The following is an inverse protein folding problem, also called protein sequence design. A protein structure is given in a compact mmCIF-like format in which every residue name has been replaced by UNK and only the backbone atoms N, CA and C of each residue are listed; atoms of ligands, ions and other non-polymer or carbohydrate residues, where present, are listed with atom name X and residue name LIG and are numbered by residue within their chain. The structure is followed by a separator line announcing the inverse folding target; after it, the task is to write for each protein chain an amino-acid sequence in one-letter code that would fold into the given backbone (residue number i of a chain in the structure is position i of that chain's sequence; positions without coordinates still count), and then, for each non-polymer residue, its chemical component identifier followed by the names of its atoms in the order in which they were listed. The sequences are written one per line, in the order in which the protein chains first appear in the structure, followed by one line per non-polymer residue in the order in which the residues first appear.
data_IF_202582647717
#
_entry.id   IF_202582647717
#
_cell.length_a   1.000
_cell.length_b   1.000
_cell.length_c   1.000
_cell.angle_alpha   90.00
_cell.angle_beta   90.00
_cell.angle_gamma   90.00
#
_symmetry.space_group_name_H-M   'P 1'
#
loop_
_entity.id
_entity.type
_entity.pdbx_description
1 polymer ?
#
# COMPACT_ATOMS: atom_id res chain seq x y z
N UNK A 1 7.65 -14.17 53.82
CA UNK A 1 7.62 -13.74 52.58
C UNK A 1 7.21 -15.54 51.74
N UNK A 2 5.87 -16.12 51.90
CA UNK A 2 5.72 -16.93 51.43
C UNK A 2 5.96 -17.33 49.73
N UNK A 3 7.21 -18.13 49.48
CA UNK A 3 7.45 -18.54 48.36
C UNK A 3 6.10 -18.93 47.27
N UNK A 4 5.18 -19.64 47.72
CA UNK A 4 4.11 -19.59 46.55
C UNK A 4 3.41 -18.79 46.37
N UNK A 5 2.63 -17.57 47.34
CA UNK A 5 2.64 -16.50 46.65
C UNK A 5 3.92 -15.84 45.90
N UNK A 6 4.70 -15.32 45.70
CA UNK A 6 5.33 -14.33 45.11
C UNK A 6 5.30 -15.44 44.12
N UNK A 7 5.52 -17.23 43.50
CA UNK A 7 5.27 -17.46 42.09
C UNK A 7 4.16 -17.36 41.73
N UNK A 8 3.01 -17.21 42.52
CA UNK A 8 1.91 -17.37 41.61
C UNK A 8 1.74 -15.70 40.94
N UNK A 9 2.00 -14.86 41.76
CA UNK A 9 2.45 -13.51 41.40
C UNK A 9 2.96 -13.22 40.08
N UNK A 10 4.09 -13.32 39.85
CA UNK A 10 5.34 -13.57 38.84
C UNK A 10 4.65 -14.35 37.59
N UNK A 11 3.46 -15.35 37.96
CA UNK A 11 3.25 -15.82 36.53
C UNK A 11 1.56 -15.66 35.96
N UNK A 12 1.20 -14.53 36.85
CA UNK A 12 -0.15 -13.77 36.45
C UNK A 12 0.45 -12.55 35.61
N UNK A 13 1.89 -12.05 36.08
CA UNK A 13 2.35 -10.90 35.04
C UNK A 13 2.98 -11.24 34.44
N UNK A 14 3.40 -12.34 34.02
CA UNK A 14 4.00 -13.05 33.16
C UNK A 14 3.16 -13.22 31.91
N UNK A 15 1.68 -13.87 32.32
CA UNK A 15 0.48 -14.24 31.04
C UNK A 15 -0.51 -13.03 30.54
N UNK A 16 -0.05 -11.90 31.40
CA UNK A 16 -0.71 -10.70 31.00
C UNK A 16 0.07 -9.80 29.98
N UNK A 17 1.57 -9.80 30.30
CA UNK A 17 2.40 -9.07 29.80
C UNK A 17 2.17 -9.79 28.09
N UNK A 18 2.61 -11.18 28.29
CA UNK A 18 2.38 -12.09 27.08
C UNK A 18 1.25 -11.61 25.90
N UNK A 19 -0.07 -11.47 27.07
CA UNK A 19 -1.30 -11.51 26.48
C UNK A 19 -1.81 -9.99 25.87
N UNK A 20 -0.73 -8.97 26.36
CA UNK A 20 -0.96 -7.74 25.42
C UNK A 20 -0.34 -7.30 24.71
N UNK A 21 0.96 -8.28 24.88
CA UNK A 21 2.38 -8.05 23.19
C UNK A 21 1.14 -8.83 21.60
N UNK A 22 0.66 -9.81 22.20
CA UNK A 22 -0.33 -10.10 20.75
C UNK A 22 -1.47 -9.53 20.58
N UNK A 23 -1.88 -8.38 21.30
CA UNK A 23 -3.03 -7.58 21.11
C UNK A 23 -2.85 -6.79 19.96
N UNK A 24 -1.51 -5.98 20.43
CA UNK A 24 -0.27 -4.82 19.56
C UNK A 24 -0.08 -5.16 17.81
N UNK A 25 0.01 -6.66 17.69
CA UNK A 25 0.35 -6.82 16.67
C UNK A 25 -0.66 -7.11 15.21
N UNK A 26 -1.98 -6.85 15.77
CA UNK A 26 -3.09 -7.20 15.41
C UNK A 26 -3.67 -6.10 14.32
N UNK A 27 -3.25 -4.63 14.72
CA UNK A 27 -3.91 -3.22 14.14
C UNK A 27 -2.93 -2.89 13.47
N UNK A 28 -1.27 -3.27 12.89
CA UNK A 28 -0.85 -2.49 11.66
C UNK A 28 -1.78 -2.83 10.52
N UNK A 29 -1.89 -1.87 9.79
CA UNK A 29 -2.18 -1.55 8.61
C UNK A 29 -1.34 -2.45 7.53
N UNK A 30 -1.92 -3.43 6.91
CA UNK A 30 -1.37 -4.40 6.08
C UNK A 30 -1.41 -4.11 4.44
N UNK A 31 -1.67 -2.88 4.26
CA UNK A 31 -1.42 -2.18 2.91
C UNK A 31 -0.95 -0.51 3.50
N UNK A 32 0.39 -0.53 2.58
CA UNK A 32 0.41 1.16 2.27
C UNK A 32 -1.09 2.42 2.35
N UNK A 33 -0.63 3.75 2.93
CA UNK A 33 -1.69 4.27 2.57
C UNK A 33 -1.88 5.12 1.32
N UNK A 34 -2.96 5.71 1.33
CA UNK A 34 -3.21 6.37 -0.21
C UNK A 34 -2.03 7.35 -1.07
N UNK A 35 -1.54 6.86 -2.14
CA UNK A 35 -0.25 8.17 -2.65
C UNK A 35 -0.76 9.06 -3.45
N UNK A 36 -0.91 10.23 -3.35
CA UNK A 36 -1.40 11.33 -4.53
C UNK A 36 0.41 11.55 -5.08
N UNK A 37 -0.16 11.09 -6.63
CA UNK A 37 0.87 11.04 -7.48
C UNK A 37 1.36 13.20 -7.62
N UNK A 38 2.40 13.29 -7.74
CA UNK A 38 2.62 14.60 -8.65
C UNK A 38 2.05 15.28 -9.98
N UNK A 39 0.99 16.09 -9.76
CA UNK A 39 0.85 16.62 -11.17
C UNK A 39 1.91 17.07 -12.19
N UNK A 40 1.45 16.42 -13.30
CA UNK A 40 2.12 17.37 -14.83
C UNK A 40 1.39 18.62 -14.81
N UNK A 41 2.33 19.19 -15.79
CA UNK A 41 1.70 20.57 -16.20
C UNK A 41 0.79 20.05 -17.28
N UNK A 42 -0.40 20.67 -17.28
CA UNK A 42 -1.72 20.52 -18.23
C UNK A 42 -2.81 19.50 -18.03
N UNK A 43 -2.16 19.09 -17.00
CA UNK A 43 -3.41 17.68 -16.14
C UNK A 43 -4.44 18.15 -15.12
N UNK A 44 -5.46 17.65 -16.10
CA UNK A 44 -6.94 18.41 -15.71
C UNK A 44 -7.58 17.74 -14.20
N UNK A 45 -6.54 16.88 -13.11
CA UNK A 45 -7.25 16.83 -11.43
C UNK A 45 -5.85 16.49 -10.76
N UNK A 46 -6.25 16.22 -9.94
CA UNK A 46 -5.08 15.68 -8.96
C UNK A 46 -5.47 13.71 -9.15
N UNK A 47 -4.25 12.74 -9.49
CA UNK A 47 -4.84 11.81 -9.18
C UNK A 47 -4.00 11.04 -7.74
N UNK A 48 -4.78 9.99 -7.15
CA UNK A 48 -4.74 9.74 -5.87
C UNK A 48 -4.98 8.13 -6.24
N UNK A 49 -3.72 7.23 -5.71
CA UNK A 49 -3.79 6.03 -5.98
C UNK A 49 -3.82 4.81 -4.82
N UNK A 50 -5.06 4.45 -4.66
CA UNK A 50 -5.42 3.66 -3.24
C UNK A 50 -4.98 1.97 -3.54
N UNK A 51 -4.34 1.64 -2.28
CA UNK A 51 -3.92 -0.06 -2.15
C UNK A 51 -4.86 -1.01 -2.47
N UNK A 52 -5.80 -0.02 -1.21
CA UNK A 52 -7.14 -0.92 -0.88
C UNK A 52 -7.80 -1.31 -2.04
N UNK A 53 -8.02 -0.42 -2.99
CA UNK A 53 -8.70 -0.39 -4.28
C UNK A 53 -8.40 -1.38 -4.95
N UNK A 54 -6.87 -1.84 -5.15
CA UNK A 54 -6.01 -2.72 -6.22
C UNK A 54 -5.24 -4.12 -5.68
N UNK A 55 -5.53 -4.10 -4.37
CA UNK A 55 -4.71 -5.30 -3.60
C UNK A 55 -5.83 -5.79 -2.79
N UNK A 56 -6.02 -7.02 -2.80
CA UNK A 56 -6.57 -7.54 -1.62
C UNK A 56 -5.74 -7.99 -0.28
N UNK A 57 -6.26 -6.97 0.74
CA UNK A 57 -5.41 -6.70 1.81
C UNK A 57 -5.47 -8.48 2.40
N UNK A 58 -6.42 -9.24 2.34
CA UNK A 58 -5.97 -10.61 2.76
C UNK A 58 -5.23 -11.84 1.92
N UNK A 59 -4.54 -11.57 1.05
CA UNK A 59 -3.55 -11.82 -0.22
C UNK A 59 -3.54 -10.91 -0.75
N UNK A 60 -2.31 -9.91 -0.36
CA UNK A 60 -1.57 -8.93 -1.13
C UNK A 60 -0.49 -9.31 -2.30
N UNK A 61 -0.69 -9.43 -3.72
CA UNK A 61 -0.19 -9.57 -4.41
C UNK A 61 0.78 -8.12 -4.69
N UNK A 62 1.83 -8.12 -3.83
CA UNK A 62 2.38 -7.17 -3.79
C UNK A 62 3.56 -7.22 -5.28
N UNK A 63 3.82 -8.01 -6.35
CA UNK A 63 4.94 -8.84 -7.02
C UNK A 63 4.57 -8.45 -8.27
N UNK A 64 2.68 -8.61 -8.17
CA UNK A 64 2.22 -8.11 -9.53
C UNK A 64 2.91 -6.79 -9.69
N UNK A 65 3.22 -5.37 -9.22
CA UNK A 65 3.27 -4.04 -9.51
C UNK A 65 4.76 -3.57 -8.92
N UNK A 66 5.72 -4.74 -8.12
CA UNK A 66 6.56 -4.08 -7.52
C UNK A 66 7.64 -4.72 -7.51
N UNK A 67 9.08 -4.72 -8.00
CA UNK A 67 9.47 -3.73 -8.12
C UNK A 67 9.64 -3.36 -9.49
N UNK A 68 9.12 -4.13 -10.30
CA UNK A 68 9.01 -4.08 -11.51
C UNK A 68 8.05 -2.78 -12.60
N UNK A 69 7.29 -2.27 -12.36
CA UNK A 69 6.33 -1.03 -12.53
C UNK A 69 6.14 -0.42 -11.60
N UNK A 70 6.39 -0.45 -10.59
CA UNK A 70 6.81 0.63 -9.49
C UNK A 70 7.52 0.59 -8.30
N UNK A 71 8.47 1.49 -7.80
CA UNK A 71 9.40 1.52 -6.62
C UNK A 71 8.47 1.04 -5.51
N UNK A 72 9.34 0.11 -4.94
CA UNK A 72 8.60 -0.03 -3.13
C UNK A 72 8.70 1.08 -2.47
N UNK A 73 10.30 1.66 -2.19
CA UNK A 73 10.76 2.46 -2.17
C UNK A 73 10.58 4.26 -2.46
N UNK A 74 10.36 5.12 -2.19
CA UNK A 74 10.02 6.55 -2.51
C UNK A 74 11.15 7.07 -3.13
N UNK A 75 11.35 8.24 -4.19
CA UNK A 75 12.51 8.88 -5.00
C UNK A 75 13.75 9.16 -4.10
N UNK A 76 13.93 8.26 -3.02
CA UNK A 76 15.42 7.99 -2.34
C UNK A 76 16.49 7.14 -3.31
N UNK A 77 15.29 5.99 -4.04
CA UNK A 77 15.98 4.89 -4.83
C UNK A 77 16.60 5.73 -5.81
N UNK A 78 17.72 5.26 -5.98
CA UNK A 78 18.92 5.57 -6.97
C UNK A 78 18.69 5.35 -8.98
N UNK A 79 17.46 4.55 -8.53
CA UNK A 79 16.48 4.62 -9.87
C UNK A 79 15.35 5.49 -10.25
N UNK A 80 15.66 6.06 -10.80
CA UNK A 80 14.92 7.40 -11.49
C UNK A 80 14.21 6.59 -12.95
N UNK A 81 13.27 6.04 -12.04
CA UNK A 81 11.66 5.82 -13.27
C UNK A 81 11.38 6.97 -14.10
N UNK A 82 10.94 6.52 -15.18
CA UNK A 82 9.71 7.70 -16.37
C UNK A 82 9.06 7.92 -15.66
N UNK A 83 8.29 9.38 -15.69
CA UNK A 83 7.16 9.77 -15.47
C UNK A 83 6.07 8.33 -15.54
N UNK A 84 4.73 8.71 -14.94
CA UNK A 84 3.67 8.36 -15.74
C UNK A 84 2.68 9.23 -16.52
N UNK A 85 2.84 8.66 -17.93
CA UNK A 85 1.93 9.23 -18.85
C UNK A 85 1.11 8.75 -19.52
N UNK A 86 0.36 9.83 -20.25
CA UNK A 86 -0.91 8.79 -20.85
C UNK A 86 -0.41 7.94 -22.15
N UNK A 87 0.41 8.45 -22.44
CA UNK A 87 1.23 7.70 -24.20
C UNK A 87 2.24 6.47 -23.35
N UNK A 88 3.12 6.27 -21.87
CA UNK A 88 2.88 4.97 -21.74
C UNK A 88 1.98 4.19 -21.22
N UNK A 89 0.90 4.93 -20.86
CA UNK A 89 -0.15 3.86 -20.52
C UNK A 89 -0.85 3.32 -21.59
N UNK A 90 -0.89 3.92 -23.03
CA UNK A 90 -1.15 3.71 -24.32
C UNK A 90 -0.31 2.67 -24.45
N UNK A 91 0.48 2.78 -24.43
CA UNK A 91 1.57 1.46 -24.45
C UNK A 91 1.70 -0.04 -23.80
N UNK A 92 0.58 0.52 -22.72
CA UNK A 92 0.68 -0.95 -21.95
C UNK A 92 1.70 -1.06 -20.88
N UNK A 93 1.87 0.18 -20.72
CA UNK A 93 2.81 0.49 -19.15
C UNK A 93 2.38 1.10 -17.96
N UNK A 94 3.42 0.67 -17.01
CA UNK A 94 2.05 1.49 -15.98
C UNK A 94 0.71 1.05 -15.53
N UNK A 95 0.30 2.37 -15.06
CA UNK A 95 -1.55 1.77 -14.74
C UNK A 95 -2.28 1.10 -16.08
N UNK A 96 -1.88 1.32 -17.55
CA UNK A 96 -1.95 0.98 -18.76
C UNK A 96 -1.62 -0.12 -18.69
N UNK A 97 -1.15 -1.33 -17.74
CA UNK A 97 -1.04 -2.39 -18.04
C UNK A 97 -2.17 -3.66 -17.84
N UNK A 98 -3.31 -2.77 -16.70
CA UNK A 98 -4.50 -3.48 -16.69
C UNK A 98 -5.84 -2.58 -17.18
N UNK A 99 -5.70 -1.12 -16.73
CA UNK A 99 -6.19 -0.25 -17.39
C UNK A 99 -6.27 -0.36 -18.76
N UNK A 100 -7.59 -0.30 -19.33
CA UNK A 100 -7.86 -0.27 -20.87
C UNK A 100 -7.75 -2.12 -21.19
N UNK A 101 -7.18 -2.93 -20.32
CA UNK A 101 -7.71 -4.47 -20.54
C UNK A 101 -8.55 -5.38 -19.76
N UNK A 102 -8.19 -5.16 -18.75
CA UNK A 102 -9.20 -6.22 -17.27
C UNK A 102 -9.41 -4.97 -16.54
N UNK A 103 -9.59 -3.32 -16.35
CA UNK A 103 -9.65 -2.99 -15.50
C UNK A 103 -10.81 -1.90 -16.71
N UNK A 104 -11.29 -0.55 -16.32
CA UNK A 104 -11.98 0.43 -17.10
C UNK A 104 -10.56 1.06 -18.05
N UNK A 105 -11.39 1.31 -18.90
CA UNK A 105 -10.34 2.34 -19.80
C UNK A 105 -9.69 3.56 -19.37
N UNK A 106 -9.00 4.17 -20.29
CA UNK A 106 -8.05 5.41 -20.13
C UNK A 106 -9.08 6.18 -21.24
N UNK A 107 -10.40 6.57 -21.59
CA UNK A 107 -11.21 7.75 -21.88
C UNK A 107 -11.56 8.48 -21.48
N UNK A 108 -12.25 8.20 -20.19
CA UNK A 108 -12.97 8.78 -19.30
C UNK A 108 -11.86 9.02 -18.13
N UNK A 109 -10.87 10.88 -18.44
CA UNK A 109 -10.39 11.03 -17.65
C UNK A 109 -10.54 11.38 -15.98
N UNK A 110 -12.39 11.66 -15.80
CA UNK A 110 -12.63 11.70 -14.46
C UNK A 110 -12.42 10.29 -13.32
N UNK A 111 -12.08 9.20 -13.64
CA UNK A 111 -11.93 8.16 -12.83
C UNK A 111 -10.31 8.11 -12.32
N UNK A 112 -9.42 8.89 -12.90
CA UNK A 112 -8.44 9.07 -12.25
C UNK A 112 -8.22 10.39 -11.73
N UNK A 113 -8.29 11.29 -12.55
CA UNK A 113 -8.22 12.70 -11.84
C UNK A 113 -9.62 13.68 -11.28
N UNK A 114 -9.23 13.54 -10.03
CA UNK A 114 -10.12 14.03 -8.89
C UNK A 114 -10.04 15.70 -9.61
N UNK A 115 -11.38 16.49 -9.42
CA UNK A 115 -11.27 18.23 -9.25
C UNK A 115 -11.01 19.08 -8.13
#
# INVERSE_FOLDING_TARGET
MNTTLTRGLLLVIAAVLLGTGLALAYDLPRLPGDLTLKRGEGSPGQVTFSHSSHVDAAKPACLSCHPERFSMLGASSTEKRPAITHDRMGAGRDCGACHGKEAFGLDDCTMCHAK
#
